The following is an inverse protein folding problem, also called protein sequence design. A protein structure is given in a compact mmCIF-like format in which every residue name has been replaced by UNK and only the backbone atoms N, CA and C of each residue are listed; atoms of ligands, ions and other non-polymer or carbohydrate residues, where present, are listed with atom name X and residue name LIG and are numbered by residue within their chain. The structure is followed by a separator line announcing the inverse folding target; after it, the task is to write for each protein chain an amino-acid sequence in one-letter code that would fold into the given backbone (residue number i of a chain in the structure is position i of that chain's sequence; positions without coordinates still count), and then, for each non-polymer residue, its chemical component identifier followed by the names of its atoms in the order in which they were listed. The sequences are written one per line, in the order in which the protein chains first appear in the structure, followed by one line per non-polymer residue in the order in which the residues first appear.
data_IF_661748913109
#
_entry.id   IF_661748913109
#
_cell.length_a   1.000
_cell.length_b   1.000
_cell.length_c   1.000
_cell.angle_alpha   90.00
_cell.angle_beta   90.00
_cell.angle_gamma   90.00
#
_symmetry.space_group_name_H-M   'P 1'
#
loop_
_entity.id
_entity.type
_entity.pdbx_description
1 polymer ?
#
# COMPACT_ATOMS: atom_id res chain seq x y z
N UNK A 1 21.91 -6.22 -0.73
CA UNK A 1 21.82 -6.27 0.47
C UNK A 1 20.70 -6.76 1.34
N UNK A 2 20.80 -7.41 2.67
CA UNK A 2 19.64 -8.09 3.08
C UNK A 2 18.65 -6.80 3.67
N UNK A 3 17.39 -6.82 3.69
CA UNK A 3 16.07 -5.76 3.64
C UNK A 3 16.64 -5.96 5.68
N UNK A 4 16.96 -4.57 5.57
CA UNK A 4 17.51 -3.77 7.28
C UNK A 4 16.08 -4.02 7.73
N UNK A 5 15.01 -4.04 6.94
CA UNK A 5 13.60 -4.05 8.12
C UNK A 5 13.17 -5.44 8.36
N UNK A 6 13.54 -6.23 7.77
CA UNK A 6 12.86 -7.86 7.66
C UNK A 6 12.13 -7.95 8.90
N UNK A 7 12.82 -7.75 10.00
CA UNK A 7 11.74 -7.82 11.23
C UNK A 7 10.90 -6.84 11.44
N UNK A 8 10.65 -6.12 10.90
CA UNK A 8 9.47 -4.96 11.08
C UNK A 8 8.30 -5.67 10.02
N UNK A 9 8.39 -6.51 9.28
CA UNK A 9 7.17 -7.03 8.22
C UNK A 9 6.63 -8.07 8.67
N UNK A 10 5.72 -7.43 9.80
CA UNK A 10 5.27 -8.93 10.95
C UNK A 10 3.72 -9.29 10.38
N UNK A 11 3.92 -8.48 9.44
CA UNK A 11 2.23 -8.77 8.47
C UNK A 11 2.39 -9.27 7.28
N UNK A 12 1.11 -9.82 6.90
CA UNK A 12 0.99 -9.99 5.44
C UNK A 12 -0.42 -9.28 4.81
N UNK A 13 -0.18 -8.51 3.32
CA UNK A 13 -1.46 -8.32 2.59
C UNK A 13 -1.41 -8.71 1.51
N UNK A 14 -3.15 -9.15 0.87
CA UNK A 14 -3.01 -9.53 -0.25
C UNK A 14 -3.46 -8.43 -0.90
N UNK A 15 -2.59 -8.16 -2.30
CA UNK A 15 -2.74 -6.97 -3.14
C UNK A 15 -3.55 -7.30 -4.40
N UNK A 16 -4.67 -6.74 -4.98
CA UNK A 16 -5.03 -6.63 -6.48
C UNK A 16 -4.68 -5.47 -6.74
N UNK A 17 -3.65 -5.29 -7.62
CA UNK A 17 -3.08 -3.91 -8.26
C UNK A 17 -4.33 -3.45 -9.60
N UNK A 18 -4.83 -2.25 -9.27
CA UNK A 18 -5.32 -1.64 -10.58
C UNK A 18 -4.57 -2.06 -11.67
N UNK A 19 -5.56 -2.32 -12.70
CA UNK A 19 -5.03 -1.97 -14.17
C UNK A 19 -6.02 -1.45 -14.92
N UNK A 20 -6.80 -0.47 -14.66
CA UNK A 20 -7.33 0.44 -15.46
C UNK A 20 -9.17 -0.12 -15.37
N UNK A 21 -10.03 0.27 -15.88
CA UNK A 21 -11.16 1.03 -16.29
C UNK A 21 -12.00 0.42 -17.53
N UNK A 22 -12.57 -1.04 -17.50
CA UNK A 22 -13.36 -1.08 -19.17
C UNK A 22 -14.69 -0.63 -19.37
N UNK A 23 -15.18 -1.08 -20.18
CA UNK A 23 -16.40 -1.33 -20.01
C UNK A 23 -17.30 -1.81 -19.33
N UNK A 24 -16.81 -2.68 -18.46
CA UNK A 24 -17.49 -4.05 -17.28
C UNK A 24 -17.06 -3.50 -16.35
N UNK A 25 -16.66 -2.38 -15.93
CA UNK A 25 -15.95 -2.01 -14.58
C UNK A 25 -14.71 -2.22 -14.29
N UNK A 26 -14.04 -2.04 -13.07
CA UNK A 26 -12.71 -1.64 -12.69
C UNK A 26 -12.06 -3.02 -12.56
N UNK A 27 -10.72 -3.20 -13.52
CA UNK A 27 -10.19 -4.20 -13.99
C UNK A 27 -8.61 -4.11 -13.09
N UNK A 28 -8.04 -5.77 -12.30
CA UNK A 28 -7.21 -5.99 -11.05
C UNK A 28 -6.34 -7.06 -11.44
N UNK A 29 -5.22 -6.92 -11.67
CA UNK A 29 -4.34 -8.12 -11.90
C UNK A 29 -4.65 -8.99 -10.76
N UNK A 30 -3.57 -9.87 -10.83
CA UNK A 30 -3.80 -11.54 -9.76
C UNK A 30 -3.13 -10.75 -8.89
N UNK A 31 -3.86 -11.77 -7.47
CA UNK A 31 -3.63 -11.77 -6.17
C UNK A 31 -2.34 -11.83 -5.65
N UNK A 32 -1.16 -10.92 -5.03
CA UNK A 32 -0.28 -10.63 -4.52
C UNK A 32 -0.28 -10.66 -3.19
N UNK A 33 0.79 -12.16 -2.56
CA UNK A 33 0.84 -11.31 -1.23
C UNK A 33 2.23 -10.37 -0.53
N UNK A 34 2.48 -9.68 0.13
CA UNK A 34 3.28 -8.97 0.30
C UNK A 34 3.58 -8.92 2.14
N UNK A 35 4.87 -9.10 2.20
CA UNK A 35 5.10 -8.81 3.36
C UNK A 35 5.36 -7.44 3.92
N UNK A 36 4.69 -6.67 4.78
CA UNK A 36 4.74 -5.36 5.47
C UNK A 36 4.00 -5.23 7.03
N UNK A 37 4.06 -3.99 7.35
CA UNK A 37 3.82 -3.87 8.42
C UNK A 37 2.49 -2.86 8.45
N UNK A 38 1.66 -3.20 9.22
CA UNK A 38 0.13 -2.45 9.22
C UNK A 38 -0.29 -1.49 10.38
N UNK A 39 -0.18 -0.43 10.40
CA UNK A 39 -0.79 0.47 11.44
C UNK A 39 -1.92 0.94 11.22
N UNK A 40 -3.01 0.55 11.92
CA UNK A 40 -4.77 0.29 11.47
C UNK A 40 -5.05 1.44 12.30
N UNK A 41 -4.64 3.10 12.24
CA UNK A 41 -5.17 3.70 12.97
C UNK A 41 -5.70 5.03 11.62
N UNK A 42 -6.71 5.35 12.53
CA UNK A 42 -7.85 5.64 11.58
C UNK A 42 -7.58 7.39 11.74
N UNK A 43 -7.60 8.35 10.44
CA UNK A 43 -7.34 9.55 10.08
C UNK A 43 -8.21 10.21 8.78
N UNK A 44 -7.96 11.49 9.05
CA UNK A 44 -8.84 12.40 8.02
C UNK A 44 -8.00 12.69 6.74
N UNK A 45 -7.75 11.95 5.42
CA UNK A 45 -7.09 12.45 4.79
C UNK A 45 -7.88 12.99 3.10
N UNK A 46 -6.78 13.64 2.14
CA UNK A 46 -7.22 13.61 1.33
C UNK A 46 -6.71 12.39 0.13
N UNK A 47 -7.82 12.31 -0.93
CA UNK A 47 -7.99 10.84 -2.11
C UNK A 47 -7.34 12.16 -2.93
N UNK A 48 -7.11 11.30 -4.67
CA UNK A 48 -6.30 11.52 -5.22
C UNK A 48 -6.88 12.64 -6.23
N UNK A 49 -8.43 12.67 -5.87
CA UNK A 49 -9.39 14.03 -6.31
C UNK A 49 -9.20 15.45 -5.56
N UNK A 50 -8.23 15.38 -4.16
CA UNK A 50 -8.57 16.51 -3.35
C UNK A 50 -9.55 16.53 -2.71
N UNK A 51 -10.50 14.88 -2.20
CA UNK A 51 -11.79 14.77 -1.59
C UNK A 51 -11.60 14.54 -0.15
N UNK A 52 -11.55 14.83 0.78
CA UNK A 52 -11.75 14.22 2.57
C UNK A 52 -12.23 12.97 2.52
N UNK A 53 -11.43 11.95 3.02
CA UNK A 53 -11.90 10.33 3.03
C UNK A 53 -11.58 10.09 4.58
N UNK A 54 -11.81 9.10 5.06
CA UNK A 54 -11.46 8.55 6.16
C UNK A 54 -10.07 7.59 5.93
N UNK A 55 -9.21 7.53 6.10
CA UNK A 55 -8.61 6.28 5.59
C UNK A 55 -8.10 5.42 7.25
N UNK A 56 -7.93 3.99 7.33
CA UNK A 56 -8.71 3.39 8.03
C UNK A 56 -6.96 2.56 8.42
N UNK A 57 -6.16 2.46 7.47
CA UNK A 57 -5.08 1.72 7.59
C UNK A 57 -3.82 2.59 6.95
N UNK A 58 -2.60 2.36 7.62
CA UNK A 58 -1.51 2.75 6.46
C UNK A 58 -0.39 1.53 6.43
N UNK A 59 -0.18 0.37 5.35
CA UNK A 59 0.84 -0.06 4.79
C UNK A 59 2.02 0.06 4.95
N UNK A 60 2.77 -0.74 5.59
CA UNK A 60 4.65 0.13 4.75
C UNK A 60 5.39 -1.19 4.77
N UNK A 61 5.99 -1.45 3.76
CA UNK A 61 6.83 -2.44 3.40
C UNK A 61 7.82 -2.35 2.46
N UNK A 62 8.61 -3.46 2.01
CA UNK A 62 9.70 -3.57 1.29
C UNK A 62 9.55 -3.20 -0.07
N UNK A 63 10.43 -1.91 -0.59
CA UNK A 63 10.21 -0.77 -1.51
C UNK A 63 10.13 -1.20 -3.12
N UNK A 64 10.53 -3.11 -3.17
CA UNK A 64 10.75 -3.95 -4.08
C UNK A 64 9.10 -4.08 -4.71
N UNK A 65 8.26 -3.78 -3.44
CA UNK A 65 6.67 -4.05 -3.57
C UNK A 65 5.83 -2.54 -4.18
N UNK A 66 6.31 -1.68 -4.02
CA UNK A 66 6.04 -0.58 -4.19
C UNK A 66 4.83 -0.51 -5.53
N UNK A 67 4.82 -0.63 -6.65
CA UNK A 67 4.70 -0.41 -7.51
C UNK A 67 3.49 -1.48 -7.89
N UNK A 68 3.09 -2.57 -7.48
CA UNK A 68 1.83 -3.48 -6.78
C UNK A 68 1.01 -2.40 -5.93
N UNK A 69 0.97 -1.42 -5.39
CA UNK A 69 0.20 -0.67 -4.82
C UNK A 69 0.35 0.82 -5.84
N UNK A 70 -0.79 0.87 -6.73
CA UNK A 70 -1.47 1.51 -7.32
C UNK A 70 -2.54 2.15 -6.94
N UNK A 71 -2.40 3.84 -6.95
CA UNK A 71 -4.33 4.04 -6.65
C UNK A 71 -5.03 3.40 -6.54
N UNK A 72 -6.20 3.07 -6.24
CA UNK A 72 -7.41 2.30 -6.54
C UNK A 72 -7.60 0.66 -6.47
N UNK A 73 -5.86 0.37 -5.86
CA UNK A 73 -5.85 -1.37 -5.65
C UNK A 73 -6.56 -1.10 -5.00
N UNK A 74 -6.58 -2.66 -4.09
CA UNK A 74 -7.33 -3.43 -3.62
C UNK A 74 -6.30 -3.91 -2.50
N UNK A 75 -5.97 -3.53 -1.37
CA UNK A 75 -5.52 -4.01 -0.34
C UNK A 75 -6.46 -4.99 0.70
N UNK A 76 -6.06 -6.24 0.71
CA UNK A 76 -6.08 -7.31 2.06
C UNK A 76 -6.10 -6.48 3.54
N UNK A 77 -6.69 -6.26 4.17
CA UNK A 77 -6.45 -6.08 5.71
C UNK A 77 -7.53 -6.46 6.64
N UNK A 78 -6.72 -7.31 7.47
CA UNK A 78 -7.57 -7.70 8.87
C UNK A 78 -8.92 -8.64 8.23
N UNK A 79 -8.62 -9.35 6.79
CA UNK A 79 -10.11 -9.81 6.36
C UNK A 79 -11.14 -9.21 5.22
N UNK A 80 -10.68 -7.55 5.63
CA UNK A 80 -11.58 -6.91 4.64
C UNK A 80 -10.98 -6.16 3.54
N UNK A 81 -11.46 -6.20 2.47
CA UNK A 81 -10.66 -5.14 1.34
C UNK A 81 -10.54 -3.93 1.14
N UNK A 82 -9.75 -3.00 1.28
CA UNK A 82 -9.54 -1.29 1.34
C UNK A 82 -8.89 -1.38 0.17
N UNK A 83 -9.28 0.40 0.00
CA UNK A 83 -9.02 0.85 -1.38
C UNK A 83 -7.89 1.47 -1.44
N UNK A 84 -6.58 1.54 -1.93
CA UNK A 84 -5.58 2.16 -1.97
C UNK A 84 -5.66 3.85 -2.16
N UNK A 85 -5.71 4.86 -1.03
CA UNK A 85 -5.50 6.14 -1.53
C UNK A 85 -4.74 6.71 -2.01
N UNK A 86 -3.12 6.83 -1.48
CA UNK A 86 -2.01 7.15 -1.42
C UNK A 86 -0.86 6.32 -1.59
N UNK A 87 0.23 6.42 -2.52
CA UNK A 87 1.69 5.52 -2.55
C UNK A 87 2.81 7.03 -2.49
N UNK A 88 3.19 6.07 -1.74
CA UNK A 88 4.31 6.84 -1.14
C UNK A 88 5.48 6.25 -1.29
N UNK A 89 7.21 6.43 -1.92
CA UNK A 89 7.59 5.40 -1.40
C UNK A 89 9.09 6.38 -0.92
N UNK A 90 9.74 5.91 0.27
CA UNK A 90 10.62 6.48 1.00
C UNK A 90 12.33 6.21 0.60
N UNK A 91 12.93 6.88 -0.24
CA UNK A 91 14.44 6.38 -0.74
C UNK A 91 15.47 7.20 0.32
N UNK A 92 16.25 6.72 0.84
CA UNK A 92 17.35 7.01 1.84
C UNK A 92 18.67 7.80 0.84
N UNK A 93 18.60 7.48 -0.19
CA UNK A 93 19.58 7.96 -1.00
C UNK A 93 20.66 7.71 -0.50
N UNK A 94 21.76 8.93 -0.42
CA UNK A 94 23.39 8.74 -0.03
C UNK A 94 23.55 8.46 1.51
N UNK A 95 21.80 8.33 2.29
CA UNK A 95 22.33 8.58 3.96
C UNK A 95 22.16 6.58 4.22
N UNK A 96 22.24 6.31 3.19
CA UNK A 96 22.23 4.46 3.50
C UNK A 96 21.51 3.74 4.78
N UNK A 97 20.10 4.63 4.58
CA UNK A 97 19.15 4.08 5.30
C UNK A 97 18.06 3.48 4.93
N UNK A 98 16.90 2.60 5.70
CA UNK A 98 16.85 1.51 4.97
C UNK A 98 15.27 2.06 4.33
N UNK A 99 15.33 1.78 2.95
CA UNK A 99 14.29 1.56 1.62
C UNK A 99 12.76 1.22 2.17
N UNK A 100 11.63 2.24 1.77
CA UNK A 100 10.22 1.55 2.43
C UNK A 100 9.30 1.97 1.86
N UNK A 101 7.98 1.45 0.94
CA UNK A 101 6.98 2.44 0.75
C UNK A 101 6.25 2.31 1.80
N UNK A 102 5.22 3.31 1.77
CA UNK A 102 4.19 3.71 2.91
C UNK A 102 2.70 3.90 1.84
N UNK A 103 1.67 3.18 2.11
CA UNK A 103 0.52 3.08 1.62
C UNK A 103 -0.54 3.22 2.28
N UNK A 104 -1.59 4.43 2.18
CA UNK A 104 -2.69 5.18 2.80
C UNK A 104 -4.28 4.16 2.15
N UNK A 105 -4.80 3.57 3.17
CA UNK A 105 -6.19 2.92 2.27
C UNK A 105 -7.11 3.52 3.02
N UNK A 106 -8.10 3.27 2.64
CA UNK A 106 -9.99 3.52 3.07
C UNK A 106 -10.00 2.48 4.38
#
# INVERSE_FOLDING_TARGET
MADELELFWVHKTTVRTYEGSGPFGETYAAPVDVPCFIDSTRKLVRDQTGREVVAEATIQGPVTHAAKFTPESLATINGAERTVLTVATHYSGSLGLPDHFEVTTT
#
